data_IF_005237286407
#
_entry.id   IF_005237286407
#
_cell.length_a   1.000
_cell.length_b   1.000
_cell.length_c   1.000
_cell.angle_alpha   90.00
_cell.angle_beta   90.00
_cell.angle_gamma   90.00
#
_symmetry.space_group_name_H-M   'P 1'
#
loop_
_entity.id
_entity.type
_entity.pdbx_description
1 polymer ?
#
# COMPACT_ATOMS: atom_id res chain seq x y z
N UNK A 1 -38.33 -14.64 -2.31
CA UNK A 1 -37.26 -14.82 -3.04
C UNK A 1 -36.44 -13.72 -3.79
N UNK A 2 -34.89 -13.42 -2.96
CA UNK A 2 -34.17 -12.80 -4.22
C UNK A 2 -33.06 -12.81 -3.78
N UNK A 3 -32.22 -14.43 -3.68
CA UNK A 3 -30.69 -14.48 -2.95
C UNK A 3 -29.71 -14.22 -4.23
N UNK A 4 -29.31 -13.22 -4.14
CA UNK A 4 -27.99 -12.09 -5.05
C UNK A 4 -26.92 -12.41 -4.14
N UNK A 5 -26.35 -13.67 -4.49
CA UNK A 5 -24.78 -14.55 -4.21
C UNK A 5 -23.58 -13.13 -4.65
N UNK A 6 -22.81 -12.82 -3.41
CA UNK A 6 -22.04 -11.96 -3.86
C UNK A 6 -20.94 -12.50 -3.57
N UNK A 7 -20.25 -12.79 -5.15
CA UNK A 7 -19.03 -13.59 -5.67
C UNK A 7 -18.15 -13.23 -5.52
N UNK A 8 -17.18 -13.03 -4.48
CA UNK A 8 -16.07 -11.74 -4.72
C UNK A 8 -15.61 -13.26 -5.83
N UNK A 9 -14.90 -12.29 -6.71
CA UNK A 9 -13.88 -12.37 -7.70
C UNK A 9 -12.38 -12.61 -7.05
N UNK A 10 -11.60 -13.33 -6.56
CA UNK A 10 -10.64 -13.68 -6.27
C UNK A 10 -9.07 -13.67 -7.34
N UNK A 11 -8.66 -12.36 -7.84
CA UNK A 11 -7.52 -12.63 -8.97
C UNK A 11 -6.57 -13.35 -8.54
N UNK A 12 -6.84 -14.84 -9.28
CA UNK A 12 -5.60 -16.00 -9.63
C UNK A 12 -3.73 -15.46 -9.34
N UNK A 13 -3.23 -15.49 -8.88
CA UNK A 13 -1.72 -14.75 -9.31
C UNK A 13 -1.50 -15.37 -10.26
N UNK A 14 -1.12 -14.65 -11.75
CA UNK A 14 -0.18 -14.86 -12.34
C UNK A 14 1.25 -14.47 -12.26
N UNK A 15 1.94 -15.93 -12.43
CA UNK A 15 3.25 -16.39 -12.28
C UNK A 15 3.89 -15.01 -12.94
N UNK A 16 4.50 -13.98 -12.70
CA UNK A 16 5.45 -13.17 -13.13
C UNK A 16 6.49 -13.03 -12.47
N UNK A 17 6.91 -14.59 -12.70
CA UNK A 17 8.37 -15.11 -12.54
C UNK A 17 9.23 -13.96 -13.43
N UNK A 18 9.79 -13.19 -13.32
CA UNK A 18 11.34 -12.54 -14.06
C UNK A 18 12.58 -13.38 -13.78
N UNK A 19 12.66 -14.45 -15.01
CA UNK A 19 14.06 -15.23 -15.49
C UNK A 19 15.20 -14.26 -15.87
N UNK A 20 15.95 -14.35 -15.12
CA UNK A 20 17.35 -13.91 -14.75
C UNK A 20 18.49 -15.00 -15.98
N UNK A 21 19.08 -14.29 -16.89
CA UNK A 21 19.87 -15.33 -17.49
C UNK A 21 21.08 -15.56 -16.67
N UNK A 22 21.80 -16.91 -16.64
CA UNK A 22 22.70 -17.52 -16.36
C UNK A 22 24.08 -17.62 -17.37
N UNK A 23 25.06 -16.84 -17.53
CA UNK A 23 26.16 -17.34 -17.82
C UNK A 23 27.16 -18.11 -17.11
N UNK A 24 27.64 -19.00 -17.97
CA UNK A 24 28.59 -19.62 -17.46
C UNK A 24 29.79 -19.30 -17.64
N UNK A 25 30.85 -18.94 -16.43
CA UNK A 25 32.32 -19.35 -16.81
C UNK A 25 33.24 -20.03 -15.96
N UNK A 26 33.78 -20.93 -15.86
CA UNK A 26 33.99 -21.62 -15.01
C UNK A 26 35.93 -21.66 -14.70
N UNK A 27 36.07 -21.42 -13.82
CA UNK A 27 37.59 -21.70 -13.58
C UNK A 27 37.86 -22.23 -11.70
N UNK A 28 38.27 -23.03 -11.41
CA UNK A 28 38.03 -22.97 -9.75
C UNK A 28 38.96 -23.00 -8.71
N UNK A 29 38.49 -22.61 -7.65
CA UNK A 29 39.11 -23.60 -6.35
C UNK A 29 38.52 -24.20 -5.62
N UNK A 30 39.44 -25.34 -5.12
CA UNK A 30 38.59 -26.73 -4.07
C UNK A 30 38.54 -25.90 -2.68
N UNK A 31 37.60 -25.34 -2.17
CA UNK A 31 37.87 -25.26 -0.87
C UNK A 31 36.23 -26.23 -0.07
N UNK A 32 36.69 -27.06 1.16
CA UNK A 32 35.86 -27.95 1.34
C UNK A 32 35.15 -27.39 2.44
N UNK A 33 34.02 -26.42 2.20
CA UNK A 33 33.01 -26.33 3.11
C UNK A 33 31.79 -26.69 2.62
N UNK A 34 30.83 -27.39 3.04
CA UNK A 34 29.28 -27.81 2.58
C UNK A 34 28.69 -26.96 3.25
N UNK A 35 28.52 -25.89 3.19
CA UNK A 35 27.83 -24.76 3.64
C UNK A 35 26.66 -25.34 2.45
N UNK A 36 25.86 -25.39 3.54
CA UNK A 36 24.24 -25.92 2.87
C UNK A 36 23.49 -24.66 2.61
N UNK A 37 23.23 -23.61 1.84
CA UNK A 37 23.01 -22.84 2.02
C UNK A 37 21.59 -22.93 2.08
N UNK A 38 21.40 -22.32 3.38
CA UNK A 38 19.85 -22.05 3.53
C UNK A 38 19.02 -21.52 2.74
N UNK A 39 18.18 -22.51 2.32
CA UNK A 39 16.63 -21.28 1.75
C UNK A 39 15.86 -20.43 3.08
N UNK A 40 16.64 -19.22 2.58
CA UNK A 40 15.76 -18.23 3.37
C UNK A 40 14.35 -18.64 2.80
N UNK A 41 13.83 -18.64 4.32
CA UNK A 41 12.29 -18.42 3.96
C UNK A 41 11.64 -17.13 3.81
N UNK A 42 11.58 -16.34 2.22
CA UNK A 42 10.79 -15.40 2.06
C UNK A 42 9.36 -15.32 2.59
N UNK A 43 9.24 -13.86 3.82
CA UNK A 43 7.65 -13.64 4.39
C UNK A 43 7.42 -13.20 3.15
N UNK A 44 5.89 -13.44 3.14
CA UNK A 44 4.92 -12.57 2.36
C UNK A 44 3.64 -11.75 2.95
N UNK A 45 3.72 -10.91 3.16
CA UNK A 45 2.89 -9.95 3.34
C UNK A 45 1.46 -9.98 2.23
N UNK A 46 0.55 -10.39 2.37
CA UNK A 46 -0.71 -9.90 1.60
C UNK A 46 -1.71 -9.17 1.81
N UNK A 47 -1.84 -8.15 1.65
CA UNK A 47 -2.90 -7.08 1.58
C UNK A 47 -3.66 -6.81 0.81
N UNK A 48 -5.07 -7.01 1.99
CA UNK A 48 -6.24 -6.25 0.96
C UNK A 48 -7.27 -5.13 1.95
N UNK A 49 -8.26 -4.46 1.25
CA UNK A 49 -9.18 -3.54 1.51
C UNK A 49 -10.93 -3.41 1.42
N UNK A 50 -11.20 -2.85 2.35
CA UNK A 50 -13.13 -2.80 1.56
C UNK A 50 -13.14 -1.12 2.94
N UNK A 51 -13.57 -0.44 2.26
CA UNK A 51 -14.45 0.64 3.01
C UNK A 51 -15.74 0.95 3.04
N UNK A 52 -16.28 0.67 4.25
CA UNK A 52 -18.04 0.64 4.25
C UNK A 52 -18.11 2.16 5.29
N UNK A 53 -18.59 3.66 4.08
CA UNK A 53 -18.64 4.65 4.66
C UNK A 53 -20.25 4.75 5.69
N UNK A 54 -20.06 5.94 6.72
CA UNK A 54 -21.40 6.02 7.42
C UNK A 54 -22.75 6.15 6.10
N UNK A 55 -23.80 6.22 6.33
CA UNK A 55 -24.86 6.19 5.28
C UNK A 55 -25.04 7.52 5.39
N UNK A 56 -25.02 8.60 6.06
CA UNK A 56 -25.09 9.88 5.63
C UNK A 56 -24.10 10.51 5.27
N UNK A 57 -22.68 9.71 4.78
CA UNK A 57 -21.23 9.94 4.00
C UNK A 57 -20.82 9.43 2.57
N UNK A 58 -22.07 8.29 2.60
CA UNK A 58 -22.05 7.78 1.18
C UNK A 58 -22.00 8.28 0.03
N UNK A 59 -22.83 9.53 -0.18
CA UNK A 59 -22.62 10.06 -1.36
C UNK A 59 -21.41 11.09 -1.72
N UNK A 60 -20.52 11.51 -0.48
CA UNK A 60 -19.32 11.95 -1.05
C UNK A 60 -18.18 11.23 -0.57
N UNK A 61 -18.27 9.55 -0.77
CA UNK A 61 -17.30 8.66 -0.53
C UNK A 61 -16.72 8.36 0.66
N UNK A 62 -17.41 8.96 1.98
CA UNK A 62 -16.94 8.64 2.97
C UNK A 62 -15.78 9.92 3.51
N UNK A 63 -15.25 9.21 4.55
CA UNK A 63 -14.06 10.51 4.96
C UNK A 63 -12.66 9.80 5.51
N UNK A 64 -12.76 8.37 5.39
CA UNK A 64 -11.66 7.82 5.36
C UNK A 64 -11.10 7.11 3.82
N UNK A 65 -9.77 7.15 4.13
CA UNK A 65 -8.77 6.82 2.69
C UNK A 65 -8.02 5.44 3.47
N UNK A 66 -7.09 4.64 2.43
CA UNK A 66 -6.24 3.49 2.28
C UNK A 66 -5.63 4.02 0.94
N UNK A 67 -4.27 3.77 1.41
CA UNK A 67 -3.49 2.83 0.25
C UNK A 67 -2.95 1.33 0.35
N UNK A 68 -2.18 0.76 -0.56
CA UNK A 68 -1.89 -0.63 -0.65
C UNK A 68 -1.11 -0.27 -1.78
N UNK A 69 0.08 -0.77 -1.71
CA UNK A 69 1.70 -0.04 -2.52
C UNK A 69 2.57 -1.58 -1.89
N UNK A 70 2.99 -2.18 -3.18
CA UNK A 70 4.47 -2.48 -2.79
C UNK A 70 4.46 -4.03 -2.41
N UNK A 71 5.23 -4.44 -1.79
CA UNK A 71 5.46 -5.42 -1.17
C UNK A 71 5.36 -5.27 0.23
N UNK A 72 4.22 -5.03 1.03
CA UNK A 72 3.89 -4.81 2.37
C UNK A 72 3.40 -3.63 2.79
N UNK A 73 3.47 -2.67 2.02
CA UNK A 73 3.36 -0.97 2.51
C UNK A 73 1.55 -0.87 2.07
N UNK A 74 0.87 -0.62 3.35
CA UNK A 74 -0.68 0.24 3.40
C UNK A 74 -0.26 1.31 4.15
N UNK A 75 -1.47 2.17 4.24
CA UNK A 75 -1.99 3.03 5.22
C UNK A 75 -3.29 3.21 5.40
N UNK A 76 -3.81 4.16 6.38
CA UNK A 76 -4.76 4.07 6.97
C UNK A 76 -4.93 5.62 7.00
N UNK A 77 -6.27 6.57 6.29
CA UNK A 77 -6.30 7.82 7.50
C UNK A 77 -7.81 8.31 7.55
N UNK A 78 -7.99 8.37 8.50
CA UNK A 78 -9.08 9.57 8.55
C UNK A 78 -9.59 11.04 8.88
N UNK A 79 -10.41 11.59 7.90
CA UNK A 79 -10.44 12.77 7.75
C UNK A 79 -11.29 13.01 8.86
N UNK A 80 -11.11 14.35 9.27
CA UNK A 80 -11.79 14.67 10.53
C UNK A 80 -13.22 15.31 10.31
N UNK A 81 -13.82 14.57 10.42
CA UNK A 81 -14.97 15.57 10.24
C UNK A 81 -15.76 16.86 10.20
N UNK A 82 -15.32 17.03 11.46
CA UNK A 82 -15.67 19.06 11.91
C UNK A 82 -15.39 20.10 10.51
N UNK A 83 -14.60 19.37 10.15
CA UNK A 83 -14.48 20.51 8.47
C UNK A 83 -15.96 20.41 7.88
N UNK A 84 -16.35 19.22 7.90
CA UNK A 84 -17.72 19.93 7.59
C UNK A 84 -18.87 21.07 8.13
N UNK A 85 -18.07 21.40 8.81
CA UNK A 85 -18.75 22.49 9.39
C UNK A 85 -17.91 23.83 8.21
N UNK A 86 -17.24 23.94 7.66
CA UNK A 86 -16.24 24.81 6.67
C UNK A 86 -16.82 24.66 5.76
N UNK A 87 -17.65 23.73 5.10
CA UNK A 87 -18.02 23.13 3.84
C UNK A 87 -16.97 22.42 3.14
N UNK A 88 -16.19 21.75 3.84
CA UNK A 88 -14.86 21.04 3.62
C UNK A 88 -15.04 19.73 3.66
N UNK A 89 -15.25 18.72 2.88
CA UNK A 89 -15.10 17.39 2.59
C UNK A 89 -14.15 16.90 3.02
N UNK A 90 -13.87 16.21 4.09
CA UNK A 90 -12.60 16.03 4.97
C UNK A 90 -12.14 14.64 4.56
N UNK A 91 -12.86 13.71 3.63
CA UNK A 91 -12.31 12.50 2.92
C UNK A 91 -11.54 13.57 1.68
N UNK A 92 -11.53 14.44 1.19
CA UNK A 92 -10.82 14.81 0.22
C UNK A 92 -9.58 14.79 1.08
N UNK A 93 -8.74 15.54 1.33
CA UNK A 93 -7.64 15.30 2.56
C UNK A 93 -7.02 14.08 2.88
N UNK A 94 -7.70 13.16 3.61
CA UNK A 94 -7.33 11.55 3.90
C UNK A 94 -7.04 10.81 2.19
N UNK A 95 -8.05 11.27 1.17
CA UNK A 95 -7.46 10.61 0.55
C UNK A 95 -6.29 11.01 -0.59
N UNK A 96 -5.97 12.51 -0.83
CA UNK A 96 -5.10 13.17 -1.32
C UNK A 96 -3.81 12.28 -0.33
N UNK A 97 -3.59 12.34 0.79
CA UNK A 97 -2.62 12.06 1.57
C UNK A 97 -1.95 10.53 1.66
N UNK A 98 -3.41 9.51 0.98
CA UNK A 98 -3.05 8.28 1.28
C UNK A 98 -2.86 7.80 -0.40
N UNK A 99 -2.88 8.93 -1.48
CA UNK A 99 -2.69 8.73 -2.46
C UNK A 99 -1.15 8.89 -3.23
N UNK A 100 -0.57 10.42 -1.97
CA UNK A 100 0.58 10.81 -1.87
C UNK A 100 1.32 9.75 -1.96
N UNK A 101 1.08 8.91 -0.63
CA UNK A 101 1.83 8.00 0.37
C UNK A 101 2.19 6.94 -0.86
N UNK A 102 0.82 6.22 -1.70
CA UNK A 102 0.83 5.54 -2.97
C UNK A 102 2.32 5.82 -4.08
N UNK A 103 1.71 6.87 -4.65
CA UNK A 103 2.51 7.55 -5.37
C UNK A 103 4.37 7.12 -4.84
N UNK A 104 4.77 8.27 -3.70
CA UNK A 104 5.91 7.83 -3.30
C UNK A 104 6.41 6.49 -2.94
N UNK A 105 5.86 5.60 -2.48
CA UNK A 105 6.22 3.86 -2.43
C UNK A 105 6.20 3.68 -3.66
N UNK A 106 5.09 3.25 -4.65
CA UNK A 106 5.32 2.88 -6.03
C UNK A 106 6.57 3.38 -6.73
N UNK A 107 6.84 5.11 -6.80
CA UNK A 107 7.86 5.18 -7.47
C UNK A 107 9.45 5.17 -7.24
N UNK A 108 9.43 4.76 -5.83
CA UNK A 108 10.73 4.06 -5.15
C UNK A 108 10.89 2.87 -5.25
N UNK A 109 9.68 2.16 -5.37
CA UNK A 109 9.44 0.54 -5.56
C UNK A 109 9.74 -0.08 -4.36
N UNK A 110 9.40 0.97 -3.37
CA UNK A 110 9.31 0.42 -1.75
C UNK A 110 10.90 0.13 -1.19
N UNK A 111 12.01 1.21 -1.84
CA UNK A 111 13.11 1.04 -1.58
C UNK A 111 13.60 0.26 -0.02
N UNK A 112 14.61 -0.68 0.13
CA UNK A 112 15.67 -0.89 1.42
C UNK A 112 15.68 0.60 1.76
N UNK A 113 15.10 0.68 3.14
CA UNK A 113 15.42 1.59 4.19
C UNK A 113 14.60 3.05 4.06
N UNK A 114 14.12 2.88 3.20
CA UNK A 114 12.67 3.76 2.98
C UNK A 114 11.83 4.01 4.61
N UNK A 115 12.32 5.06 5.23
CA UNK A 115 11.48 5.30 6.67
C UNK A 115 9.45 5.72 6.37
N UNK A 116 8.79 5.26 7.12
CA UNK A 116 7.46 5.55 6.83
C UNK A 116 6.67 6.85 7.14
N UNK A 117 8.08 7.43 8.31
CA UNK A 117 7.88 8.92 8.57
C UNK A 117 8.08 10.23 7.48
N UNK A 118 9.34 9.56 6.52
CA UNK A 118 9.39 10.17 5.54
C UNK A 118 8.62 10.46 4.09
N UNK A 119 7.81 9.14 3.86
CA UNK A 119 6.93 8.88 3.18
C UNK A 119 5.61 9.69 3.27
N UNK A 120 5.26 9.52 4.99
CA UNK A 120 4.12 10.54 5.17
C UNK A 120 4.13 12.28 5.08
N UNK A 121 5.35 12.25 5.81
CA UNK A 121 5.78 14.19 5.64
C UNK A 121 5.41 14.34 4.43
N UNK A 122 6.70 13.68 3.56
CA UNK A 122 6.52 14.44 2.33
C UNK A 122 4.74 13.99 1.28
N UNK A 123 3.97 13.26 1.18
CA UNK A 123 2.39 12.91 1.20
C UNK A 123 2.08 13.99 1.91
N UNK A 124 2.09 14.49 2.97
CA UNK A 124 1.56 15.82 3.82
C UNK A 124 1.87 17.08 3.15
N UNK A 125 3.60 17.11 2.64
CA UNK A 125 3.86 18.64 2.34
C UNK A 125 3.13 18.60 1.03
N UNK A 126 3.14 17.57 0.28
CA UNK A 126 2.75 17.64 -0.94
C UNK A 126 0.96 18.06 -1.11
N UNK A 127 0.35 17.65 0.01
CA UNK A 127 -0.95 17.66 0.00
C UNK A 127 -2.00 19.12 0.25
N UNK A 128 -2.70 19.70 -0.76
CA UNK A 128 -3.34 20.67 -1.25
C UNK A 128 -4.80 20.70 -0.95
N UNK A 129 -5.61 19.75 -0.72
CA UNK A 129 -6.69 19.50 -0.06
C UNK A 129 -6.87 20.55 1.39
N UNK A 130 -7.89 21.35 1.66
CA UNK A 130 -7.68 21.64 2.81
C UNK A 130 -8.53 20.62 3.68
N UNK A 131 -8.04 20.50 4.66
CA UNK A 131 -8.79 19.21 5.92
C UNK A 131 -7.46 19.11 6.98
N UNK A 132 -7.64 17.52 7.43
CA UNK A 132 -6.84 16.99 8.41
C UNK A 132 -7.09 15.73 8.39
N UNK A 133 -6.31 14.67 8.98
CA UNK A 133 -6.61 13.23 9.22
C UNK A 133 -6.14 12.92 10.47
N UNK A 134 -6.29 11.94 10.64
CA UNK A 134 -5.45 10.95 11.97
C UNK A 134 -4.96 9.86 10.54
N UNK A 135 -3.62 9.14 10.79
CA UNK A 135 -2.96 8.65 10.20
C UNK A 135 -2.53 7.41 10.64
N UNK A 136 -2.36 6.12 10.25
CA UNK A 136 -1.20 5.18 10.16
C UNK A 136 -0.82 4.65 8.56
N UNK A 137 0.49 4.62 8.86
CA UNK A 137 1.56 4.11 8.03
C UNK A 137 2.53 3.13 8.29
#
# INVERSE_FOLDING_TARGET
EQEAGYRAHIPQPDQAVCKVPKENNMAGVKSSDRMTSVIESTLVLASGASMLPHPSKVLTGGEDAYFIACDGWFGVADGVGQWSFEGINAGLYARELMDGCKKIVTETQGAPGMRTEDVLAKAADEARCPGSSTVLV
#
